data_IF_521227454952
#
_entry.id   IF_521227454952
#
_cell.length_a   1.000
_cell.length_b   1.000
_cell.length_c   1.000
_cell.angle_alpha   90.00
_cell.angle_beta   90.00
_cell.angle_gamma   90.00
#
_symmetry.space_group_name_H-M   'P 1'
#
loop_
_entity.id
_entity.type
_entity.pdbx_description
1 polymer ?
#
# COMPACT_ATOMS: atom_id res chain seq x y z
N UNK A 1 -25.24 19.39 -1.24
CA UNK A 1 -25.16 19.81 -2.92
C UNK A 1 -24.13 18.67 -3.25
N UNK A 2 -24.17 17.89 -4.50
CA UNK A 2 -23.30 17.20 -4.94
C UNK A 2 -22.62 18.03 -5.97
N UNK A 3 -21.33 18.26 -5.52
CA UNK A 3 -20.55 19.01 -6.75
C UNK A 3 -20.52 18.92 -8.09
N UNK A 4 -20.86 19.43 -8.66
CA UNK A 4 -20.36 19.66 -10.48
C UNK A 4 -19.22 19.41 -11.04
N UNK A 5 -18.83 18.41 -11.25
CA UNK A 5 -17.37 18.42 -11.96
C UNK A 5 -16.98 19.22 -13.00
N UNK A 6 -15.61 20.36 -12.37
CA UNK A 6 -14.89 20.78 -13.80
C UNK A 6 -15.15 20.56 -15.17
N UNK A 7 -15.53 20.97 -16.08
CA UNK A 7 -15.81 20.35 -17.29
C UNK A 7 -14.25 20.56 -18.00
N UNK A 8 -13.13 20.99 -17.64
CA UNK A 8 -11.90 20.80 -18.20
C UNK A 8 -11.43 19.56 -17.22
N UNK A 9 -11.88 19.32 -16.25
CA UNK A 9 -10.82 18.07 -15.20
C UNK A 9 -11.74 17.15 -15.71
N UNK A 10 -12.76 17.21 -15.95
CA UNK A 10 -14.03 15.78 -16.98
C UNK A 10 -13.22 15.28 -17.76
N UNK A 11 -12.71 16.63 -18.73
CA UNK A 11 -12.05 16.00 -20.23
C UNK A 11 -10.56 15.77 -20.30
N UNK A 12 -9.80 16.01 -19.50
CA UNK A 12 -8.68 15.63 -18.86
C UNK A 12 -8.71 14.20 -18.18
N UNK A 13 -9.62 13.87 -17.41
CA UNK A 13 -9.70 12.65 -16.75
C UNK A 13 -10.33 11.18 -18.28
N UNK A 14 -11.26 11.99 -18.98
CA UNK A 14 -11.78 10.84 -19.69
C UNK A 14 -10.26 10.27 -20.79
N UNK A 15 -9.76 11.83 -21.27
CA UNK A 15 -8.43 11.56 -22.19
C UNK A 15 -7.27 10.40 -21.44
N UNK A 16 -7.25 11.19 -20.18
CA UNK A 16 -6.47 9.79 -19.57
C UNK A 16 -6.63 8.46 -19.77
N UNK A 17 -8.38 8.05 -19.15
CA UNK A 17 -8.70 7.15 -19.57
C UNK A 17 -8.87 6.17 -20.48
N UNK A 18 -9.12 7.13 -21.59
CA UNK A 18 -8.74 6.37 -23.19
C UNK A 18 -7.64 6.19 -23.45
N UNK A 19 -6.35 6.72 -23.26
CA UNK A 19 -4.85 6.47 -23.76
C UNK A 19 -4.40 5.83 -22.65
N UNK A 20 -4.83 5.42 -21.42
CA UNK A 20 -4.49 4.54 -20.61
C UNK A 20 -4.91 2.82 -20.66
N UNK A 21 -6.06 2.84 -21.13
CA UNK A 21 -7.08 1.75 -21.51
C UNK A 21 -6.52 0.24 -21.47
N UNK A 22 -5.94 0.28 -22.62
CA UNK A 22 -5.04 -1.06 -22.56
C UNK A 22 -3.80 -1.26 -21.52
N UNK A 23 -3.22 -0.26 -20.81
CA UNK A 23 -2.34 -0.47 -19.99
C UNK A 23 -2.86 -0.90 -18.88
N UNK A 24 -4.13 -0.28 -18.40
CA UNK A 24 -4.56 0.03 -17.37
C UNK A 24 -5.20 -1.75 -16.98
N UNK A 25 -5.92 -2.16 -18.38
CA UNK A 25 -6.09 -3.86 -18.74
C UNK A 25 -5.72 -4.39 -17.95
N UNK A 26 -3.95 -4.54 -19.01
CA UNK A 26 -2.88 -5.64 -18.64
C UNK A 26 -2.50 -5.57 -16.72
N UNK A 27 -2.47 -3.90 -16.25
CA UNK A 27 -2.47 -4.08 -14.98
C UNK A 27 -3.35 -4.57 -14.11
N UNK A 28 -4.61 -3.96 -14.10
CA UNK A 28 -5.30 -5.20 -13.34
C UNK A 28 -6.15 -6.68 -13.78
N UNK A 29 -5.35 -6.89 -14.46
CA UNK A 29 -5.36 -8.61 -15.11
C UNK A 29 -3.80 -8.73 -13.88
N UNK A 30 -3.16 -8.16 -14.07
CA UNK A 30 -1.97 -9.01 -13.18
C UNK A 30 -1.92 -9.12 -11.57
N UNK A 31 -2.77 -7.91 -11.48
CA UNK A 31 -3.30 -8.04 -9.92
C UNK A 31 -4.44 -8.93 -9.55
N UNK A 32 -5.37 -9.14 -10.81
CA UNK A 32 -6.31 -10.65 -10.14
C UNK A 32 -5.30 -11.56 -10.14
N UNK A 33 -4.25 -11.81 -11.15
CA UNK A 33 -3.84 -12.96 -11.24
C UNK A 33 -3.04 -13.00 -9.51
N UNK A 34 -2.13 -11.82 -9.09
CA UNK A 34 -1.35 -12.06 -8.42
C UNK A 34 -2.52 -12.27 -7.11
N UNK A 35 -3.30 -11.72 -6.74
CA UNK A 35 -4.52 -11.99 -5.79
C UNK A 35 -4.86 -13.71 -5.79
N UNK A 36 -5.01 -14.58 -6.62
CA UNK A 36 -5.34 -15.46 -6.88
C UNK A 36 -4.18 -16.36 -6.64
N UNK A 37 -2.77 -16.32 -6.51
CA UNK A 37 -1.66 -16.60 -5.94
C UNK A 37 -1.76 -16.31 -4.90
N UNK A 38 -2.31 -15.40 -3.85
CA UNK A 38 -2.38 -15.00 -2.55
C UNK A 38 -0.61 -14.92 -2.21
N UNK A 39 -0.47 -14.47 -0.62
CA UNK A 39 1.16 -13.78 -0.37
C UNK A 39 2.07 -14.98 -0.52
N UNK A 40 2.96 -14.73 -0.90
CA UNK A 40 4.42 -15.53 -1.74
C UNK A 40 4.98 -15.77 -0.01
N UNK A 41 4.82 -15.21 0.74
CA UNK A 41 5.33 -15.11 2.22
C UNK A 41 4.84 -16.66 3.15
N UNK A 42 3.92 -17.43 2.39
CA UNK A 42 4.01 -18.91 3.00
C UNK A 42 5.05 -20.14 2.92
N UNK A 43 5.73 -20.06 1.44
CA UNK A 43 7.31 -20.40 1.04
C UNK A 43 8.08 -19.43 2.64
N UNK A 44 8.16 -18.56 3.20
CA UNK A 44 9.50 -18.21 3.98
C UNK A 44 10.04 -19.20 4.84
N UNK A 45 10.91 -19.35 5.50
CA UNK A 45 11.54 -20.11 6.65
C UNK A 45 11.14 -19.37 7.91
N UNK A 46 11.00 -19.75 9.00
CA UNK A 46 10.64 -19.60 10.28
C UNK A 46 11.57 -18.14 10.86
N UNK A 47 12.82 -18.18 10.43
CA UNK A 47 14.08 -17.13 10.72
C UNK A 47 13.41 -15.77 9.96
N UNK A 48 12.98 -15.93 8.67
CA UNK A 48 12.72 -14.41 8.02
C UNK A 48 11.11 -14.15 8.77
N UNK A 49 9.94 -15.12 9.19
CA UNK A 49 9.05 -14.76 10.06
C UNK A 49 9.25 -13.74 11.14
N UNK A 50 10.40 -14.85 11.66
CA UNK A 50 10.66 -14.29 13.18
C UNK A 50 10.98 -13.12 12.96
N UNK A 51 11.95 -12.82 12.20
CA UNK A 51 12.32 -11.29 11.82
C UNK A 51 11.79 -10.16 11.73
N UNK A 52 10.85 -10.94 10.73
CA UNK A 52 9.77 -9.89 9.90
C UNK A 52 8.75 -8.83 10.85
N UNK A 53 8.16 -9.92 12.24
CA UNK A 53 7.22 -9.83 12.32
C UNK A 53 7.49 -9.30 13.94
N UNK A 54 8.76 -9.17 14.22
CA UNK A 54 9.49 -9.13 15.29
C UNK A 54 9.09 -7.50 16.29
N UNK A 55 8.32 -6.28 15.46
CA UNK A 55 8.32 -5.02 16.21
C UNK A 55 6.82 -5.35 15.62
N UNK A 56 5.97 -5.51 14.89
CA UNK A 56 4.68 -5.63 14.93
C UNK A 56 3.84 -5.92 16.12
N UNK A 57 2.89 -5.32 16.60
CA UNK A 57 2.21 -5.26 17.75
C UNK A 57 1.52 -6.48 17.34
N UNK A 58 1.02 -6.62 18.92
CA UNK A 58 0.40 -8.23 19.07
C UNK A 58 -0.86 -8.62 17.65
N UNK A 59 -2.00 -8.07 17.46
CA UNK A 59 -2.44 -8.20 16.70
C UNK A 59 -2.00 -7.97 14.74
N UNK A 60 -1.39 -7.55 14.53
CA UNK A 60 -0.48 -7.51 13.29
C UNK A 60 0.49 -8.85 13.14
N UNK A 61 1.01 -8.91 14.28
CA UNK A 61 1.88 -10.35 14.69
C UNK A 61 1.60 -11.37 14.16
N UNK A 62 0.14 -11.31 14.64
CA UNK A 62 -1.28 -12.83 14.07
C UNK A 62 -1.70 -13.12 13.28
N UNK A 63 -2.02 -11.77 12.33
CA UNK A 63 -2.31 -11.63 11.29
C UNK A 63 -1.27 -12.06 10.29
N UNK A 64 -0.21 -11.44 10.50
CA UNK A 64 0.45 -12.00 9.83
C UNK A 64 1.21 -13.59 9.88
N UNK A 65 1.45 -13.76 11.00
CA UNK A 65 1.90 -15.58 10.89
C UNK A 65 0.49 -16.53 10.36
N UNK A 66 -0.47 -16.06 10.41
CA UNK A 66 -1.60 -16.70 9.87
C UNK A 66 -1.52 -16.73 8.44
N UNK A 67 -0.37 -16.11 7.89
CA UNK A 67 0.20 -16.15 6.36
C UNK A 67 -1.21 -15.78 5.12
N UNK A 68 -2.00 -15.18 5.90
CA UNK A 68 -3.28 -15.01 4.84
C UNK A 68 -3.36 -13.34 4.29
N UNK A 69 -3.53 -12.78 5.73
CA UNK A 69 -3.77 -11.24 5.41
C UNK A 69 -3.15 -10.56 4.53
N UNK A 70 -3.23 -9.54 4.01
CA UNK A 70 -2.03 -8.57 3.24
C UNK A 70 -1.41 -7.89 4.18
N UNK A 71 -0.06 -7.70 3.43
CA UNK A 71 0.87 -6.93 4.29
C UNK A 71 1.17 -6.01 3.04
N UNK A 72 1.20 -4.33 3.37
CA UNK A 72 1.28 -3.36 2.79
C UNK A 72 2.94 -3.05 3.02
N UNK A 73 3.56 -2.28 2.03
CA UNK A 73 5.23 -2.00 2.56
C UNK A 73 4.87 -0.74 2.15
N UNK A 74 5.69 0.24 3.29
CA UNK A 74 5.35 2.00 3.13
C UNK A 74 6.68 2.00 2.83
N UNK A 75 6.57 2.87 1.87
CA UNK A 75 8.02 3.20 1.54
C UNK A 75 8.30 4.93 1.60
N UNK A 76 8.64 5.65 2.41
CA UNK A 76 8.72 6.85 3.06
C UNK A 76 9.57 8.11 2.39
N UNK A 77 9.78 9.02 2.14
CA UNK A 77 10.40 10.20 1.45
C UNK A 77 10.58 10.85 3.13
N UNK A 78 9.77 10.89 4.35
CA UNK A 78 9.72 11.63 5.15
C UNK A 78 11.45 12.37 5.77
N UNK A 79 11.58 12.56 6.20
CA UNK A 79 12.85 13.53 6.60
C UNK A 79 12.71 14.81 7.66
N UNK A 80 13.37 15.15 8.17
CA UNK A 80 13.12 16.30 9.43
C UNK A 80 13.42 17.31 8.74
N UNK A 81 14.80 17.43 7.71
CA UNK A 81 15.50 18.72 6.84
C UNK A 81 14.59 19.48 6.00
N UNK A 82 13.88 18.72 5.09
CA UNK A 82 13.00 19.47 4.31
C UNK A 82 11.78 20.26 4.62
N UNK A 83 11.06 21.25 4.61
CA UNK A 83 9.73 21.53 5.51
C UNK A 83 8.58 20.96 4.33
N UNK A 84 8.51 20.50 3.19
CA UNK A 84 8.06 19.84 2.17
C UNK A 84 7.96 18.17 2.46
N UNK A 85 8.61 17.86 3.59
CA UNK A 85 8.61 16.62 4.02
C UNK A 85 7.83 15.96 5.38
N UNK A 86 7.51 17.22 5.91
CA UNK A 86 6.76 17.27 7.35
C UNK A 86 5.83 16.48 7.60
N UNK A 87 4.80 16.76 6.01
CA UNK A 87 3.57 16.01 6.20
C UNK A 87 3.66 14.96 6.13
N UNK A 88 4.97 13.87 5.96
CA UNK A 88 4.80 12.57 5.65
C UNK A 88 4.99 12.05 6.81
N UNK A 89 5.14 12.28 8.10
CA UNK A 89 5.55 11.78 9.27
C UNK A 89 4.50 11.35 9.79
N UNK A 90 3.10 11.44 9.55
CA UNK A 90 1.65 10.92 10.32
C UNK A 90 1.44 10.18 8.88
N UNK A 91 1.84 9.80 8.19
CA UNK A 91 1.52 9.05 6.86
C UNK A 91 1.27 7.08 7.11
N UNK A 92 2.41 7.39 7.97
CA UNK A 92 2.77 5.58 8.35
C UNK A 92 1.62 5.18 9.46
N UNK A 93 1.43 5.77 10.25
CA UNK A 93 0.24 5.50 11.26
C UNK A 93 -0.95 5.51 10.28
N UNK A 94 -1.51 6.27 9.27
CA UNK A 94 -2.51 6.24 8.92
C UNK A 94 -2.66 5.10 7.99
N UNK A 95 -1.79 5.02 7.60
CA UNK A 95 -1.92 4.06 6.47
C UNK A 95 -2.06 2.67 7.38
N UNK A 96 -1.68 2.08 8.71
CA UNK A 96 -1.93 1.80 9.32
C UNK A 96 -2.74 1.33 9.63
N UNK A 97 -3.84 1.91 10.52
CA UNK A 97 -4.87 2.13 10.43
C UNK A 97 -6.06 1.81 9.18
N UNK A 98 -5.83 2.44 8.43
CA UNK A 98 -6.38 2.14 6.84
C UNK A 98 -6.81 0.73 6.67
N UNK A 99 -5.11 0.11 6.60
CA UNK A 99 -4.58 -1.73 6.12
C UNK A 99 -5.77 -2.44 7.24
N UNK A 100 -5.53 -1.81 8.43
CA UNK A 100 -6.28 -2.68 9.85
C UNK A 100 -7.70 -2.56 9.41
N UNK A 101 -8.45 -1.82 9.17
CA UNK A 101 -9.82 -1.85 8.45
C UNK A 101 -10.15 -2.92 7.40
N UNK A 102 -9.21 -2.77 6.51
CA UNK A 102 -9.56 -3.57 5.76
C UNK A 102 -8.74 -4.98 5.63
N UNK A 103 -8.35 -5.66 7.17
CA UNK A 103 -8.10 -6.46 7.55
C UNK A 103 -6.71 -7.20 6.97
N UNK A 104 -5.64 -5.81 6.47
CA UNK A 104 -4.89 -6.04 6.45
C UNK A 104 -3.48 -5.59 7.05
N UNK A 105 -2.01 -5.45 6.93
CA UNK A 105 -1.05 -5.26 7.83
C UNK A 105 -0.35 -4.23 7.39
N UNK A 106 0.48 -3.23 7.53
CA UNK A 106 1.17 -2.46 7.20
C UNK A 106 2.42 -2.54 7.64
N UNK A 107 3.73 -1.93 7.00
CA UNK A 107 4.92 -1.59 7.94
C UNK A 107 6.12 -0.80 6.93
N UNK A 108 6.67 0.07 7.62
CA UNK A 108 7.28 1.05 7.20
C UNK A 108 8.42 0.02 6.62
N UNK A 109 8.89 -0.27 5.13
CA UNK A 109 10.17 -1.29 4.22
C UNK A 109 11.00 -0.37 4.14
N UNK A 110 10.88 1.26 4.37
CA UNK A 110 12.61 1.83 3.90
C UNK A 110 11.81 3.04 3.55
N UNK A 111 13.15 4.41 3.36
CA UNK A 111 13.19 5.29 3.33
C UNK A 111 13.75 5.72 1.54
N UNK A 112 13.14 6.83 1.28
CA UNK A 112 13.74 6.97 -0.05
C UNK A 112 14.50 8.61 0.00
N UNK A 113 15.68 9.14 -0.91
CA UNK A 113 15.89 9.99 -0.95
C UNK A 113 14.74 11.31 -0.78
N UNK A 114 14.65 12.34 -0.91
CA UNK A 114 14.27 13.86 -0.97
C UNK A 114 14.29 13.66 -2.36
#
# INVERSE_FOLDING_TARGET
>A
MPKTLNARVAEITERIAHRSRDARRRYLERIEHAVSQGPARKSLGCANFAHGFAACGAGDKQALREGVAPNLAIVTAYNDMLSAHQPFERFPDLVRAAAREMGATAQVAGGVPA
#
